data_IF_184339618113
#
_entry.id   IF_184339618113
#
_cell.length_a   1.000
_cell.length_b   1.000
_cell.length_c   1.000
_cell.angle_alpha   90.00
_cell.angle_beta   90.00
_cell.angle_gamma   90.00
#
_symmetry.space_group_name_H-M   'P 1'
#
loop_
_entity.id
_entity.type
_entity.pdbx_description
1 polymer ?
#
# COMPACT_ATOMS: atom_id res chain seq x y z
N UNK A 1 8.84 -13.81 -8.64
CA UNK A 1 7.82 -13.64 -8.25
C UNK A 1 7.91 -12.75 -6.97
N UNK A 2 6.48 -11.82 -7.06
CA UNK A 2 6.57 -10.36 -6.07
C UNK A 2 5.77 -10.92 -5.15
N UNK A 3 6.78 -11.17 -4.09
CA UNK A 3 6.04 -11.76 -2.64
C UNK A 3 5.03 -10.53 -2.01
N UNK A 4 5.60 -9.33 -2.33
CA UNK A 4 4.95 -8.30 -1.61
C UNK A 4 3.58 -7.76 -2.60
N UNK A 5 3.16 -8.37 -3.72
CA UNK A 5 2.03 -8.13 -4.22
C UNK A 5 1.35 -9.29 -3.93
N UNK A 6 1.76 -10.36 -3.21
CA UNK A 6 0.81 -11.88 -2.82
C UNK A 6 0.76 -11.10 -1.29
N UNK A 7 1.06 -11.04 -0.75
CA UNK A 7 0.99 -10.22 0.94
C UNK A 7 0.07 -9.21 0.86
N UNK A 8 0.06 -8.25 -0.62
CA UNK A 8 -0.62 -6.86 -0.17
C UNK A 8 -1.89 -7.12 -0.78
N UNK A 9 -2.45 -7.41 -2.25
CA UNK A 9 -3.46 -8.02 -2.42
C UNK A 9 -4.23 -9.33 -1.83
N UNK A 10 -3.32 -10.34 -1.74
CA UNK A 10 -3.82 -11.60 -1.48
C UNK A 10 -4.04 -11.42 0.42
N UNK A 11 -4.38 -11.03 0.97
CA UNK A 11 -4.81 -10.38 2.34
C UNK A 11 -6.13 -9.64 2.13
N UNK A 12 -6.22 -8.46 1.17
CA UNK A 12 -7.58 -7.89 0.75
C UNK A 12 -8.26 -8.97 0.49
N UNK A 13 -7.94 -9.60 -0.56
CA UNK A 13 -8.32 -11.03 -1.45
C UNK A 13 -9.01 -11.82 0.11
N UNK A 14 -7.97 -12.67 0.80
CA UNK A 14 -8.86 -13.30 2.01
C UNK A 14 -9.74 -12.24 2.91
N UNK A 15 -9.32 -11.09 3.69
CA UNK A 15 -9.81 -10.73 4.51
C UNK A 15 -11.31 -9.84 3.90
N UNK A 16 -11.54 -10.33 2.14
CA UNK A 16 -12.71 -9.20 1.92
C UNK A 16 -13.69 -10.43 1.51
N UNK A 17 -12.87 -11.01 0.82
CA UNK A 17 -13.80 -12.22 -0.36
C UNK A 17 -13.41 -13.34 0.46
N UNK A 18 -12.79 -14.10 1.69
CA UNK A 18 -12.05 -15.48 2.08
C UNK A 18 -11.24 -15.81 0.87
N UNK A 19 -10.64 -15.16 0.06
CA UNK A 19 -9.91 -15.84 -0.95
C UNK A 19 -8.35 -16.30 -0.97
N UNK A 20 -8.12 -16.93 -0.95
CA UNK A 20 -6.24 -17.69 -0.63
C UNK A 20 -5.85 -17.67 -1.80
N UNK A 21 -4.71 -16.39 -1.38
CA UNK A 21 -3.53 -16.26 -3.12
C UNK A 21 -2.13 -16.92 -2.38
N UNK A 22 -1.62 -18.05 -3.15
CA UNK A 22 -0.32 -18.42 -2.73
C UNK A 22 0.90 -18.13 -3.85
N UNK A 23 -0.18 -17.71 -5.43
CA UNK A 23 1.06 -17.26 -6.33
C UNK A 23 0.92 -15.77 -6.67
N UNK A 24 1.91 -15.20 -7.07
CA UNK A 24 1.68 -14.18 -7.85
C UNK A 24 1.66 -13.62 -9.15
N UNK A 25 1.62 -14.87 -9.44
CA UNK A 25 0.97 -15.28 -11.82
C UNK A 25 -0.83 -15.12 -11.34
N UNK A 26 -1.84 -15.33 -10.24
CA UNK A 26 -2.88 -15.24 -9.81
C UNK A 26 -3.82 -14.22 -10.49
N UNK A 27 -4.78 -14.50 -11.43
CA UNK A 27 -5.86 -13.74 -12.34
C UNK A 27 -5.96 -12.54 -11.26
N UNK A 28 -6.36 -12.58 -9.91
CA UNK A 28 -6.81 -11.69 -9.00
C UNK A 28 -5.96 -10.52 -8.90
N UNK A 29 -5.03 -11.42 -8.59
CA UNK A 29 -3.51 -10.06 -8.81
C UNK A 29 -3.50 -9.51 -9.90
N UNK A 30 -2.94 -9.67 -11.14
CA UNK A 30 -2.76 -9.35 -12.14
C UNK A 30 -4.00 -8.51 -12.75
N UNK A 31 -5.33 -8.65 -12.72
CA UNK A 31 -6.51 -7.86 -12.97
C UNK A 31 -6.29 -6.30 -11.93
N UNK A 32 -6.17 -6.50 -10.42
CA UNK A 32 -5.43 -5.79 -9.55
C UNK A 32 -4.67 -5.07 -10.35
N UNK A 33 -3.20 -5.15 -10.55
CA UNK A 33 -2.23 -4.56 -11.08
C UNK A 33 -2.76 -3.52 -12.24
N UNK A 34 -3.44 -4.45 -13.21
CA UNK A 34 -3.84 -3.69 -14.51
C UNK A 34 -5.26 -2.62 -13.76
N UNK A 35 -5.95 -2.57 -12.94
CA UNK A 35 -6.62 -1.69 -12.77
C UNK A 35 -6.08 -0.40 -11.52
N UNK A 36 -5.10 -0.67 -11.05
CA UNK A 36 -3.94 -0.05 -10.83
C UNK A 36 -3.36 0.88 -11.60
N UNK A 37 -2.73 0.27 -12.54
CA UNK A 37 -2.05 1.16 -13.35
C UNK A 37 -2.64 1.90 -14.07
N UNK A 38 -3.82 1.30 -14.94
CA UNK A 38 -4.69 2.28 -15.25
C UNK A 38 -5.37 3.54 -14.61
N UNK A 39 -5.64 3.26 -13.56
CA UNK A 39 -6.18 4.53 -12.18
C UNK A 39 -4.88 5.53 -12.26
N UNK A 40 -3.76 4.90 -11.91
CA UNK A 40 -2.74 5.89 -11.87
C UNK A 40 -2.88 7.16 -13.81
N UNK A 41 -2.63 6.41 -14.40
CA UNK A 41 -2.68 6.98 -15.71
C UNK A 41 -3.78 7.70 -15.71
N UNK A 42 -4.91 7.36 -15.33
CA UNK A 42 -6.15 8.14 -15.51
C UNK A 42 -5.76 9.79 -14.36
N UNK A 43 -5.16 9.17 -13.28
CA UNK A 43 -5.01 10.84 -12.40
C UNK A 43 -3.66 11.42 -12.68
N UNK A 44 -2.91 11.22 -13.83
CA UNK A 44 -2.29 11.94 -14.32
C UNK A 44 -2.56 13.92 -14.43
N UNK A 45 -2.03 14.60 -14.43
CA UNK A 45 -2.48 16.12 -14.47
C UNK A 45 -2.94 16.19 -16.28
N UNK A 46 -2.21 15.74 -16.83
CA UNK A 46 -2.87 15.97 -18.52
C UNK A 46 -3.81 15.35 -18.69
N UNK A 47 -4.29 13.80 -18.09
CA UNK A 47 -5.45 13.13 -18.00
C UNK A 47 -6.72 13.70 -17.56
N UNK A 48 -6.81 13.88 -16.43
CA UNK A 48 -7.33 14.84 -15.27
C UNK A 48 -7.91 16.17 -16.02
N UNK A 49 -6.66 16.86 -16.34
CA UNK A 49 -7.17 18.25 -17.67
C UNK A 49 -7.80 17.95 -18.73
N UNK A 50 -7.87 16.54 -19.65
CA UNK A 50 -8.36 16.14 -20.55
C UNK A 50 -9.97 16.13 -20.32
N UNK A 51 -9.96 15.10 -19.51
CA UNK A 51 -11.59 14.40 -18.77
C UNK A 51 -12.21 15.77 -18.57
N UNK A 52 -11.40 16.44 -17.78
CA UNK A 52 -12.92 17.89 -16.91
C UNK A 52 -12.75 18.98 -18.61
N UNK A 53 -12.11 19.11 -19.50
CA UNK A 53 -12.41 20.38 -20.30
C UNK A 53 -12.74 19.79 -21.58
N UNK A 54 -12.80 18.43 -21.60
CA UNK A 54 -13.25 18.09 -23.19
C UNK A 54 -14.12 16.34 -22.73
N UNK A 55 -15.81 16.70 -22.17
CA UNK A 55 -16.60 16.14 -21.40
C UNK A 55 -16.98 14.71 -22.51
N UNK A 56 -16.99 15.34 -23.60
CA UNK A 56 -17.46 14.93 -24.81
C UNK A 56 -16.11 13.74 -25.85
N UNK A 57 -15.08 13.28 -25.10
CA UNK A 57 -14.32 12.57 -25.14
C UNK A 57 -14.77 11.13 -25.38
N UNK A 58 -15.62 10.86 -24.54
CA UNK A 58 -16.87 9.24 -25.16
C UNK A 58 -17.39 9.02 -26.50
N UNK A 59 -17.65 10.62 -27.06
CA UNK A 59 -18.32 10.63 -28.45
C UNK A 59 -16.92 10.20 -29.50
N UNK A 60 -15.43 10.49 -29.15
CA UNK A 60 -14.55 10.60 -30.25
C UNK A 60 -14.05 9.37 -30.47
N UNK A 61 -14.13 9.01 -32.06
CA UNK A 61 -13.52 7.82 -32.91
C UNK A 61 -12.32 7.37 -32.47
N UNK A 62 -12.09 6.08 -31.84
CA UNK A 62 -10.58 5.27 -31.07
C UNK A 62 -9.60 6.06 -32.20
N UNK A 63 -9.53 5.83 -33.26
CA UNK A 63 -8.20 6.18 -34.36
C UNK A 63 -7.76 7.99 -34.25
N UNK A 64 -8.61 8.76 -33.12
CA UNK A 64 -8.09 10.34 -33.49
C UNK A 64 -6.80 10.48 -32.24
N UNK A 65 -6.31 11.00 -33.06
CA UNK A 65 -4.79 11.56 -32.18
C UNK A 65 -4.70 11.50 -30.78
N UNK A 66 -4.50 11.45 -29.67
CA UNK A 66 -4.15 11.60 -28.45
C UNK A 66 -5.68 11.15 -27.67
N UNK A 67 -6.51 11.88 -27.78
CA UNK A 67 -7.91 12.07 -27.74
C UNK A 67 -8.96 10.53 -28.10
N UNK A 68 -8.51 9.90 -28.84
CA UNK A 68 -8.65 8.55 -29.32
C UNK A 68 -8.04 7.43 -28.42
N UNK A 69 -6.34 8.18 -27.82
CA UNK A 69 -6.04 7.35 -26.74
C UNK A 69 -6.59 7.11 -25.76
N UNK A 70 -6.74 8.57 -25.08
CA UNK A 70 -7.04 9.02 -23.87
C UNK A 70 -8.68 8.15 -23.74
N UNK A 71 -9.56 7.96 -24.62
CA UNK A 71 -10.63 7.60 -24.54
C UNK A 71 -10.53 5.85 -24.58
N UNK A 72 -9.56 5.24 -25.09
CA UNK A 72 -8.91 3.39 -25.31
C UNK A 72 -8.74 3.31 -23.51
N UNK A 73 -8.27 4.35 -23.27
CA UNK A 73 -7.90 4.29 -21.86
C UNK A 73 -8.27 4.09 -20.62
N UNK A 74 -10.08 5.07 -20.79
CA UNK A 74 -11.06 4.93 -19.91
C UNK A 74 -11.97 4.06 -20.74
N UNK A 75 -12.04 3.49 -21.72
CA UNK A 75 -12.27 2.21 -21.44
C UNK A 75 -11.81 0.82 -21.10
N UNK A 76 -10.62 1.15 -21.39
CA UNK A 76 -9.92 -0.27 -20.60
C UNK A 76 -9.33 -0.45 -19.38
N UNK A 77 -9.68 1.65 -18.15
CA UNK A 77 -9.94 1.31 -17.32
C UNK A 77 -11.39 0.87 -16.88
N UNK A 78 -12.03 1.04 -17.46
CA UNK A 78 -13.54 0.86 -16.89
C UNK A 78 -13.79 -0.95 -17.02
N UNK A 79 -13.20 -1.89 -18.03
CA UNK A 79 -12.88 -2.89 -17.61
C UNK A 79 -12.18 -3.34 -16.78
N UNK A 80 -11.30 -3.03 -16.78
CA UNK A 80 -10.32 -3.44 -15.89
C UNK A 80 -10.91 -3.57 -14.22
N UNK A 81 -11.40 -2.44 -13.95
CA UNK A 81 -12.48 -1.94 -12.63
C UNK A 81 -14.03 -2.97 -12.32
N UNK A 82 -14.06 -3.30 -13.65
CA UNK A 82 -15.72 -4.48 -13.57
C UNK A 82 -14.86 -5.57 -13.39
N UNK A 83 -14.14 -5.82 -13.89
CA UNK A 83 -13.28 -7.04 -13.74
C UNK A 83 -12.86 -7.85 -12.06
N UNK A 84 -11.99 -6.56 -11.30
CA UNK A 84 -11.70 -6.88 -10.67
C UNK A 84 -12.77 -6.25 -9.40
N UNK A 85 -14.03 -5.83 -9.79
CA UNK A 85 -15.49 -5.41 -8.83
C UNK A 85 -16.14 -7.35 -9.12
N UNK A 86 -16.17 -7.78 -9.96
CA UNK A 86 -17.12 -8.71 -10.49
C UNK A 86 -16.26 -9.97 -10.21
N UNK A 87 -15.26 -10.02 -10.68
CA UNK A 87 -14.36 -11.81 -10.57
C UNK A 87 -13.82 -12.24 -9.20
N UNK A 88 -13.56 -11.53 -8.23
CA UNK A 88 -13.50 -12.32 -6.93
C UNK A 88 -15.07 -12.26 -6.39
N UNK A 89 -15.87 -11.79 -6.80
CA UNK A 89 -17.30 -11.72 -6.21
C UNK A 89 -18.39 -13.08 -6.93
N UNK A 90 -17.39 -13.54 -8.44
CA UNK A 90 -18.27 -14.53 -8.84
C UNK A 90 -17.98 -16.05 -8.10
N UNK A 91 -15.96 -15.67 -7.68
CA UNK A 91 -15.98 -17.02 -7.39
C UNK A 91 -16.67 -17.30 -5.88
N UNK A 92 -17.19 -15.80 -4.68
CA UNK A 92 -17.32 -16.44 -3.79
C UNK A 92 -18.50 -17.18 -3.76
N UNK A 93 -18.92 -16.46 -5.06
CA UNK A 93 -20.87 -17.02 -4.78
C UNK A 93 -21.08 -18.36 -5.56
N UNK A 94 -20.30 -18.87 -6.69
CA UNK A 94 -19.21 -19.90 -6.98
C UNK A 94 -18.67 -21.48 -5.81
N UNK A 95 -18.57 -20.83 -4.59
CA UNK A 95 -18.02 -21.45 -3.48
C UNK A 95 -19.20 -21.56 -3.15
N UNK A 96 -20.03 -20.44 -2.59
CA UNK A 96 -21.41 -20.60 -1.64
C UNK A 96 -22.24 -21.96 -2.39
N UNK A 97 -22.11 -22.04 -3.90
CA UNK A 97 -22.88 -23.01 -4.23
C UNK A 97 -22.71 -24.50 -3.62
N UNK A 98 -21.21 -24.69 -4.01
CA UNK A 98 -20.37 -25.62 -3.68
C UNK A 98 -20.33 -26.03 -2.03
N UNK A 99 -21.25 -25.37 -0.98
CA UNK A 99 -20.91 -25.50 0.37
C UNK A 99 -20.23 -25.27 0.87
N UNK A 100 -19.01 -24.36 0.41
CA UNK A 100 -17.41 -24.76 0.94
C UNK A 100 -17.68 -23.09 1.83
N UNK A 101 -17.39 -23.56 3.33
CA UNK A 101 -17.93 -22.54 4.34
C UNK A 101 -16.15 -21.53 3.92
N UNK A 102 -16.84 -20.10 3.87
CA UNK A 102 -16.47 -19.03 3.79
C UNK A 102 -16.64 -18.19 4.48
N UNK A 103 -15.39 -17.65 5.25
CA UNK A 103 -15.00 -16.52 6.09
C UNK A 103 -15.10 -14.96 5.98
N UNK A 104 -15.21 -14.79 4.54
CA UNK A 104 -14.98 -13.32 4.37
C UNK A 104 -16.18 -12.29 4.57
N UNK A 105 -15.60 -11.02 4.47
CA UNK A 105 -16.75 -9.86 4.92
C UNK A 105 -18.01 -10.24 3.44
N UNK A 106 -17.78 -10.30 2.46
CA UNK A 106 -18.42 -9.65 1.55
C UNK A 106 -19.64 -11.32 1.73
N UNK A 107 -19.24 -12.35 1.96
CA UNK A 107 -19.96 -13.65 1.76
C UNK A 107 -21.10 -13.52 2.80
N UNK A 108 -20.44 -13.17 4.34
CA UNK A 108 -21.01 -12.60 5.48
C UNK A 108 -22.04 -11.33 5.50
N UNK A 109 -21.93 -10.18 4.25
CA UNK A 109 -22.73 -9.64 4.39
C UNK A 109 -23.81 -10.02 3.76
N UNK A 110 -23.47 -10.62 2.57
CA UNK A 110 -24.77 -11.04 1.38
C UNK A 110 -25.54 -11.90 1.84
N UNK A 111 -24.93 -13.23 2.53
CA UNK A 111 -26.12 -13.76 3.25
C UNK A 111 -26.89 -13.13 4.34
N UNK A 112 -26.83 -11.90 4.38
CA UNK A 112 -27.75 -11.37 5.35
C UNK A 112 -29.32 -10.36 4.73
N UNK A 113 -28.91 -10.62 3.45
CA UNK A 113 -29.83 -10.15 2.48
C UNK A 113 -30.77 -11.00 2.01
N UNK A 114 -32.00 -10.40 2.20
CA UNK A 114 -33.22 -10.69 1.58
C UNK A 114 -33.63 -10.96 0.37
N UNK A 115 -33.59 -12.06 -0.89
CA UNK A 115 -33.99 -12.21 -1.85
C UNK A 115 -34.99 -11.79 -2.14
N UNK A 116 -35.25 -11.00 -3.02
CA UNK A 116 -36.33 -10.29 -3.67
C UNK A 116 -36.80 -8.63 -3.00
N UNK A 117 -36.36 -8.17 -2.06
CA UNK A 117 -36.20 -6.32 -1.88
C UNK A 117 -35.24 -6.02 -2.84
N UNK A 118 -35.81 -4.87 -3.36
CA UNK A 118 -35.05 -3.77 -4.04
C UNK A 118 -34.07 -3.04 -3.47
N UNK A 119 -34.36 -3.02 -2.24
CA UNK A 119 -33.46 -2.56 -1.17
C UNK A 119 -31.91 -3.66 -0.86
N UNK A 120 -32.22 -4.68 -1.29
CA UNK A 120 -31.22 -5.53 -1.17
C UNK A 120 -30.03 -5.32 -2.41
N UNK A 121 -30.60 -5.89 -3.62
CA UNK A 121 -30.26 -4.96 -4.63
C UNK A 121 -29.21 -4.45 -4.78
N UNK A 122 -29.51 -2.78 -3.88
CA UNK A 122 -28.92 -1.93 -3.84
C UNK A 122 -27.61 -1.97 -2.63
N UNK A 123 -27.94 -3.09 -1.43
CA UNK A 123 -27.12 -2.86 -0.50
C UNK A 123 -25.91 -4.03 -1.12
N UNK A 124 -26.76 -4.89 -1.71
CA UNK A 124 -25.57 -6.25 -2.85
C UNK A 124 -24.59 -5.15 -3.51
N UNK A 125 -25.01 -3.95 -4.34
CA UNK A 125 -23.68 -2.91 -5.17
C UNK A 125 -23.13 -2.26 -4.60
N UNK A 126 -23.94 -1.45 -3.09
CA UNK A 126 -22.78 -0.88 -2.26
C UNK A 126 -21.71 -1.78 -1.82
N UNK A 127 -21.88 -3.61 -1.25
CA UNK A 127 -21.50 -4.30 -0.72
C UNK A 127 -19.96 -4.70 -1.51
N UNK A 128 -20.21 -4.62 -3.05
CA UNK A 128 -19.32 -4.77 -4.35
C UNK A 128 -18.76 -3.74 -4.28
N UNK A 129 -18.95 -2.63 -3.94
CA UNK A 129 -18.54 -1.19 -4.55
C UNK A 129 -17.34 -1.06 -3.39
N UNK A 130 -17.75 -0.88 -2.20
CA UNK A 130 -16.92 -1.04 -0.95
C UNK A 130 -15.64 -2.00 -0.67
N UNK A 131 -15.99 -3.51 -1.72
CA UNK A 131 -14.85 -4.23 -1.61
C UNK A 131 -14.36 -4.09 -2.45
N UNK A 132 -14.32 -3.42 -3.40
CA UNK A 132 -13.61 -3.47 -4.84
C UNK A 132 -12.23 -2.37 -4.10
N UNK A 133 -13.19 -1.47 -3.63
CA UNK A 133 -12.11 -0.13 -3.24
C UNK A 133 -11.39 -0.22 -2.26
N UNK A 134 -11.59 -1.14 -1.15
CA UNK A 134 -10.83 -1.98 -0.14
C UNK A 134 -9.38 -2.79 -0.81
N UNK A 135 -10.11 -3.50 -1.96
CA UNK A 135 -9.01 -4.60 -2.59
C UNK A 135 -7.93 -3.10 -3.07
N UNK A 136 -8.81 -2.07 -4.13
CA UNK A 136 -7.65 -1.86 -5.36
C UNK A 136 -6.64 -0.83 -4.05
N UNK A 137 -7.06 -0.33 -3.03
CA UNK A 137 -6.16 0.51 -2.36
C UNK A 137 -5.08 0.06 -1.12
N UNK A 138 -5.42 -1.52 -0.82
CA UNK A 138 -4.41 -2.18 -0.14
C UNK A 138 -3.57 -2.78 -1.32
N UNK A 139 -3.50 -2.94 -2.62
CA UNK A 139 -3.01 -3.94 -3.46
C UNK A 139 -1.86 -2.58 -3.83
N UNK A 140 -2.14 -1.78 -4.20
CA UNK A 140 -1.08 -0.68 -4.33
C UNK A 140 -0.52 0.12 -3.15
N UNK A 141 -0.71 0.80 -2.24
CA UNK A 141 0.07 1.47 -1.31
C UNK A 141 0.66 0.49 -0.73
N UNK A 142 0.32 -0.37 0.34
CA UNK A 142 1.40 -1.21 0.84
C UNK A 142 2.11 -1.65 0.38
N UNK A 143 2.27 -2.13 -1.47
CA UNK A 143 3.34 -2.33 -2.28
C UNK A 143 4.86 -1.03 -2.15
N UNK A 144 4.04 0.31 -2.08
CA UNK A 144 4.83 1.45 -2.12
C UNK A 144 5.56 1.39 -0.81
N UNK A 145 4.82 1.36 0.26
CA UNK A 145 5.32 1.90 1.93
C UNK A 145 6.75 0.46 1.90
N UNK A 146 7.13 -0.41 1.22
CA UNK A 146 7.90 -1.40 1.09
C UNK A 146 9.39 -0.64 0.85
N UNK A 147 9.45 0.48 0.46
CA UNK A 147 10.29 1.48 0.10
C UNK A 147 11.18 1.94 1.35
N UNK A 148 10.67 1.89 2.40
CA UNK A 148 11.64 1.88 4.24
C UNK A 148 12.60 1.23 4.02
N UNK A 149 12.82 -0.36 3.94
CA UNK A 149 13.67 -1.09 4.16
C UNK A 149 14.79 -0.54 3.38
N UNK A 150 14.29 -0.64 2.26
CA UNK A 150 16.14 0.14 1.60
C UNK A 150 16.62 1.14 2.44
N UNK A 151 15.88 1.93 3.19
CA UNK A 151 16.50 3.34 3.64
C UNK A 151 16.80 2.64 5.41
N UNK A 152 16.73 1.77 6.06
CA UNK A 152 17.27 0.82 6.84
C UNK A 152 18.12 0.59 6.60
N UNK A 153 18.89 -0.44 5.67
CA UNK A 153 19.74 -1.03 4.88
C UNK A 153 20.79 -0.21 4.85
N UNK A 154 20.52 1.72 5.14
CA UNK A 154 21.73 2.54 4.84
C UNK A 154 22.55 3.46 6.35
N UNK A 155 21.99 3.31 7.27
CA UNK A 155 22.44 4.00 8.69
C UNK A 155 22.09 3.74 10.07
N UNK A 156 23.27 3.13 10.68
CA UNK A 156 23.47 2.31 12.27
C UNK A 156 23.30 3.64 13.48
N UNK A 157 24.31 4.87 12.81
CA UNK A 157 24.74 6.04 14.00
C UNK A 157 23.67 6.62 14.38
N UNK A 158 22.39 6.99 13.78
CA UNK A 158 21.40 7.80 14.46
C UNK A 158 20.33 6.84 15.47
N UNK A 159 20.33 5.39 15.26
CA UNK A 159 19.77 5.21 16.89
C UNK A 159 20.95 5.55 18.13
N UNK A 160 21.76 5.95 18.18
CA UNK A 160 22.17 6.12 19.62
C UNK A 160 22.05 7.56 19.88
N UNK A 161 21.54 8.97 18.49
CA UNK A 161 21.58 10.00 19.01
C UNK A 161 20.21 10.35 19.91
N UNK A 162 19.18 9.37 19.15
CA UNK A 162 18.17 9.63 19.37
C UNK A 162 17.30 9.80 21.32
N UNK A 163 18.71 8.79 22.14
CA UNK A 163 18.60 8.81 23.30
C UNK A 163 18.70 10.22 24.16
N UNK A 164 19.89 10.76 23.35
CA UNK A 164 20.68 11.60 23.98
C UNK A 164 19.83 13.32 24.19
N UNK A 165 19.21 13.49 23.54
CA UNK A 165 18.21 14.38 23.00
C UNK A 165 17.17 14.51 23.97
N UNK A 166 16.69 13.59 24.50
CA UNK A 166 15.24 13.58 25.18
C UNK A 166 15.70 13.81 26.98
N UNK A 167 17.28 13.28 27.30
CA UNK A 167 17.54 13.63 28.26
C UNK A 167 18.16 15.07 28.68
N UNK A 168 18.14 15.89 27.50
CA UNK A 168 18.41 17.02 27.10
C UNK A 168 17.42 17.98 27.11
N UNK A 169 16.19 17.98 27.21
CA UNK A 169 15.02 18.85 26.83
C UNK A 169 14.26 18.57 28.16
N UNK A 170 13.71 17.14 28.51
CA UNK A 170 13.30 16.98 29.73
C UNK A 170 14.02 16.98 31.12
N UNK A 171 14.98 16.58 31.02
CA UNK A 171 15.52 16.01 32.12
C UNK A 171 15.64 14.56 32.53
N UNK A 172 16.46 13.83 33.30
CA UNK A 172 15.48 12.35 34.16
C UNK A 172 14.94 12.67 35.03
N UNK A 173 14.30 13.88 35.48
CA UNK A 173 13.46 14.24 36.85
C UNK A 173 12.06 14.19 36.22
N UNK A 174 11.53 14.32 35.39
CA UNK A 174 9.74 14.58 35.02
C UNK A 174 9.73 13.74 33.83
N UNK A 175 8.91 13.63 33.54
CA UNK A 175 8.11 13.14 32.56
C UNK A 175 7.44 14.75 31.24
N UNK A 176 8.11 14.29 29.81
CA UNK A 176 7.50 15.23 29.08
C UNK A 176 6.04 16.18 29.43
N UNK A 177 5.39 17.00 28.99
CA UNK A 177 3.90 17.59 28.83
C UNK A 177 3.92 18.89 27.56
N UNK A 178 2.38 19.10 27.71
CA UNK A 178 2.27 19.74 26.37
C UNK A 178 2.16 21.00 26.31
N UNK A 179 3.15 21.76 26.95
CA UNK A 179 4.05 23.04 27.29
C UNK A 179 4.87 22.91 26.29
N UNK A 180 5.65 21.85 25.50
CA UNK A 180 6.50 21.72 24.82
C UNK A 180 6.73 21.47 23.19
N UNK A 181 5.56 21.73 23.24
CA UNK A 181 5.11 21.10 21.63
C UNK A 181 4.69 22.76 20.92
N UNK A 182 4.57 23.58 21.28
CA UNK A 182 4.92 24.90 20.81
C UNK A 182 5.86 25.44 19.19
N UNK A 183 6.95 24.64 19.73
CA UNK A 183 8.05 24.74 19.20
C UNK A 183 8.31 24.42 18.05
N UNK A 184 7.54 23.72 17.23
CA UNK A 184 7.74 22.33 16.19
C UNK A 184 6.41 22.53 14.96
N UNK A 185 6.68 23.62 13.84
CA UNK A 185 5.79 23.39 12.68
C UNK A 185 6.30 23.46 11.23
N UNK A 186 5.77 22.29 10.26
CA UNK A 186 5.64 21.84 8.55
C UNK A 186 5.42 20.83 8.60
N UNK A 187 4.48 19.82 8.28
CA UNK A 187 3.79 18.78 8.67
C UNK A 187 4.82 17.40 8.21
N UNK A 188 5.76 17.24 6.88
CA UNK A 188 6.54 16.06 6.96
C UNK A 188 8.28 16.19 6.75
N UNK A 189 7.73 17.14 5.80
CA UNK A 189 9.21 17.72 5.09
C UNK A 189 9.90 19.65 5.54
N UNK A 190 9.05 19.84 7.06
CA UNK A 190 9.34 20.47 7.74
C UNK A 190 10.95 20.41 8.72
N UNK A 191 12.28 21.59 8.02
CA UNK A 191 13.11 20.83 8.64
C UNK A 191 12.99 21.18 10.99
N UNK A 192 12.27 22.37 10.79
CA UNK A 192 12.24 22.53 12.16
C UNK A 192 11.07 21.34 13.29
N UNK A 193 10.33 20.36 12.72
CA UNK A 193 9.49 19.31 12.91
C UNK A 193 10.29 18.11 12.55
N UNK A 194 11.27 18.06 11.05
CA UNK A 194 11.77 16.93 10.69
C UNK A 194 13.04 17.32 10.61
N UNK A 195 14.38 17.32 11.38
CA UNK A 195 15.51 17.70 11.34
C UNK A 195 16.10 16.92 9.65
N UNK A 196 16.54 17.99 8.76
CA UNK A 196 17.09 16.91 7.97
C UNK A 196 16.01 16.64 6.86
N UNK A 197 14.96 16.62 6.70
CA UNK A 197 13.56 15.85 6.40
C UNK A 197 13.83 14.78 4.79
N UNK A 198 14.63 15.10 4.12
CA UNK A 198 15.20 14.80 2.76
C UNK A 198 16.26 13.28 3.43
N UNK A 199 17.02 13.27 4.79
CA UNK A 199 17.40 11.75 4.72
C UNK A 199 16.68 11.15 5.80
N UNK A 200 16.72 9.52 5.48
CA UNK A 200 15.88 8.28 6.00
C UNK A 200 16.31 8.54 7.67
N UNK A 201 15.81 9.21 8.53
CA UNK A 201 15.96 8.71 10.05
C UNK A 201 15.14 8.29 10.73
N UNK A 202 14.77 6.63 10.77
CA UNK A 202 13.75 5.95 11.90
C UNK A 202 14.05 6.62 13.13
N UNK A 203 14.94 7.11 13.47
CA UNK A 203 15.15 7.27 14.81
C UNK A 203 14.44 8.54 15.59
N UNK A 204 13.82 9.12 14.96
CA UNK A 204 12.52 10.46 14.67
C UNK A 204 11.49 9.89 15.42
N UNK A 205 11.13 8.75 14.88
CA UNK A 205 9.77 7.76 15.43
C UNK A 205 10.42 6.92 17.13
N UNK A 206 11.44 6.83 17.38
CA UNK A 206 11.84 5.87 18.47
C UNK A 206 11.08 5.82 19.23
N UNK A 207 11.15 7.08 20.02
CA UNK A 207 10.49 7.35 21.11
C UNK A 207 9.19 8.36 21.41
N UNK A 208 8.60 8.29 19.63
CA UNK A 208 7.28 9.38 19.38
C UNK A 208 6.41 8.00 20.42
N UNK A 209 5.50 8.17 20.99
CA UNK A 209 4.25 7.63 21.34
C UNK A 209 3.51 8.31 20.21
N UNK A 210 4.01 7.23 18.99
CA UNK A 210 3.22 7.23 17.49
C UNK A 210 1.70 7.16 17.73
N UNK A 211 0.74 7.85 17.62
CA UNK A 211 -0.25 7.63 17.57
C UNK A 211 -0.67 7.37 16.02
N UNK A 212 -1.10 6.04 15.31
CA UNK A 212 -1.28 5.49 14.39
C UNK A 212 -2.44 6.63 13.54
N UNK A 213 -3.34 7.32 14.43
CA UNK A 213 -3.59 8.72 13.72
C UNK A 213 -3.11 10.03 13.81
N UNK A 214 -1.86 9.91 14.36
CA UNK A 214 -0.91 11.24 14.06
C UNK A 214 0.10 10.78 12.60
N UNK A 215 -0.09 9.43 12.33
CA UNK A 215 1.18 9.26 10.88
C UNK A 215 0.45 9.74 9.70
N UNK A 216 0.89 11.09 9.31
CA UNK A 216 0.30 11.73 8.34
C UNK A 216 0.37 11.04 6.74
N UNK A 217 1.26 10.00 7.01
CA UNK A 217 0.73 8.99 5.27
C UNK A 217 -0.96 8.85 5.56
N UNK A 218 -1.44 8.47 6.02
CA UNK A 218 -2.87 8.02 6.34
C UNK A 218 -4.06 9.33 6.39
N UNK A 219 -3.34 10.56 6.12
CA UNK A 219 -4.35 11.60 6.12
C UNK A 219 -4.92 12.08 7.40
N UNK A 220 -5.72 13.03 7.53
CA UNK A 220 -6.24 13.56 9.00
C UNK A 220 -7.94 13.75 8.61
N UNK A 221 -8.46 14.09 9.80
CA UNK A 221 -9.86 14.38 9.47
C UNK A 221 -10.91 13.65 9.11
N UNK A 222 -12.04 13.60 8.61
CA UNK A 222 -13.17 12.78 8.47
C UNK A 222 -12.93 11.59 7.63
N UNK A 223 -11.75 12.15 6.32
CA UNK A 223 -11.64 11.27 5.73
C UNK A 223 -9.90 10.56 5.46
N UNK A 224 -9.66 10.34 7.10
CA UNK A 224 -8.45 9.80 7.55
C UNK A 224 -8.89 8.08 6.81
N UNK A 225 -7.38 7.47 6.54
CA UNK A 225 -7.52 6.14 5.85
C UNK A 225 -8.58 5.60 6.80
N UNK A 226 -9.35 4.36 6.52
CA UNK A 226 -10.02 3.47 7.15
C UNK A 226 -8.78 2.28 7.52
N UNK A 227 -8.67 2.09 6.12
CA UNK A 227 -7.34 1.18 6.42
C UNK A 227 -6.33 0.99 7.18
N UNK A 228 -6.16 2.49 7.94
CA UNK A 228 -4.58 2.54 8.71
C UNK A 228 -4.70 0.93 9.50
N UNK A 229 -5.11 0.71 10.59
CA UNK A 229 -5.25 -0.27 11.43
C UNK A 229 -4.67 -1.42 10.42
N UNK A 230 -5.08 -1.74 9.86
CA UNK A 230 -4.75 -2.92 8.73
C UNK A 230 -3.86 -2.83 8.03
N UNK A 231 -2.91 -1.68 7.42
CA UNK A 231 -1.94 -1.48 7.19
C UNK A 231 -1.15 -1.41 8.03
N UNK A 232 -1.34 -0.84 8.91
CA UNK A 232 0.16 -0.88 10.04
C UNK A 232 0.40 -2.56 10.82
N UNK A 233 -0.28 -3.03 11.16
CA UNK A 233 -0.84 -4.32 11.13
C UNK A 233 0.27 -5.43 10.73
N UNK A 234 -0.13 -4.82 9.07
CA UNK A 234 0.32 -5.66 7.64
C UNK A 234 2.05 -5.65 7.51
N UNK A 235 2.37 -3.93 7.98
CA UNK A 235 3.32 -3.38 7.69
C UNK A 235 4.30 -4.21 9.27
N UNK A 236 4.07 -4.27 9.95
CA UNK A 236 4.61 -4.65 11.38
C UNK A 236 4.54 -6.20 10.81
N UNK A 237 3.73 -6.80 10.93
CA UNK A 237 3.67 -8.24 10.93
C UNK A 237 4.64 -8.82 9.14
N UNK A 238 4.87 -7.80 8.51
CA UNK A 238 6.03 -8.26 7.63
C UNK A 238 6.93 -7.86 7.39
N UNK A 239 7.62 -6.60 8.21
CA UNK A 239 8.94 -6.13 8.63
C UNK A 239 9.29 -6.77 9.82
N UNK A 240 8.61 -6.95 10.33
CA UNK A 240 9.05 -7.69 11.65
C UNK A 240 9.97 -9.12 11.68
N UNK A 241 9.53 -10.06 11.33
CA UNK A 241 9.66 -11.37 10.89
C UNK A 241 10.75 -11.40 10.12
N UNK A 242 10.67 -10.53 8.88
CA UNK A 242 11.78 -10.67 7.77
C UNK A 242 12.85 -9.66 8.58
N UNK A 243 13.17 -8.62 9.04
CA UNK A 243 14.09 -8.42 9.92
C UNK A 243 14.97 -9.44 10.95
N UNK A 244 13.56 -9.67 11.62
CA UNK A 244 14.37 -10.73 12.40
C UNK A 244 14.99 -12.08 12.37
N UNK A 245 14.68 -12.36 11.09
CA UNK A 245 14.83 -14.09 10.31
C UNK A 245 15.82 -13.52 9.43
N UNK A 246 16.27 -12.09 8.62
CA UNK A 246 17.03 -12.41 7.58
C UNK A 246 17.99 -10.98 7.27
N UNK A 247 18.96 -10.75 6.87
CA UNK A 247 19.80 -10.17 6.36
C UNK A 247 19.49 -9.56 5.47
N UNK A 248 19.15 -8.22 5.01
CA UNK A 248 18.75 -7.73 3.71
C UNK A 248 20.11 -6.89 3.54
N UNK A 249 20.62 -7.06 2.34
CA UNK A 249 22.14 -6.41 1.73
C UNK A 249 21.83 -6.19 0.33
N UNK A 250 22.81 -5.35 0.10
CA UNK A 250 23.21 -4.81 -1.25
C UNK A 250 23.72 -5.88 -2.32
N UNK A 251 22.98 -5.99 -3.24
CA UNK A 251 23.71 -7.32 -4.48
C UNK A 251 24.69 -6.49 -4.84
N UNK A 252 25.95 -7.93 -4.64
CA UNK A 252 27.40 -7.88 -5.54
C UNK A 252 27.81 -7.98 -6.64
N UNK A 253 28.39 -7.23 -7.76
CA UNK A 253 28.34 -7.38 -9.07
C UNK A 253 29.50 -8.86 -9.24
N UNK A 254 29.47 -8.81 -10.51
CA UNK A 254 30.54 -10.26 -11.05
C UNK A 254 31.95 -9.77 -9.93
N UNK A 255 32.13 -8.91 -9.41
CA UNK A 255 33.76 -8.25 -9.24
C UNK A 255 33.37 -8.26 -7.64
N UNK A 256 32.35 -8.44 -7.38
CA UNK A 256 32.25 -8.75 -5.37
C UNK A 256 31.92 -7.38 -4.77
N UNK A 257 32.17 -6.24 -5.80
CA UNK A 257 31.48 -4.63 -5.66
C UNK A 257 30.07 -4.24 -5.18
N UNK A 258 29.63 -4.12 -4.05
CA UNK A 258 28.07 -3.41 -3.43
C UNK A 258 27.51 -2.34 -5.09
N UNK A 259 26.57 -2.91 -5.19
CA UNK A 259 25.61 -1.95 -6.50
C UNK A 259 24.21 -1.20 -5.55
N UNK A 260 24.76 -0.20 -5.86
CA UNK A 260 23.95 1.07 -5.05
C UNK A 260 22.49 0.65 -5.89
N UNK A 261 21.45 0.23 -5.05
CA UNK A 261 19.95 0.58 -6.04
C UNK A 261 19.94 2.23 -6.21
N UNK A 262 18.98 2.28 -7.62
CA UNK A 262 18.75 3.48 -8.13
C UNK A 262 18.08 4.04 -7.69
N UNK A 263 18.75 5.77 -7.45
CA UNK A 263 17.97 6.92 -6.27
C UNK A 263 17.00 7.63 -7.16
N UNK A 264 16.16 7.14 -8.37
CA UNK A 264 14.98 7.40 -8.98
C UNK A 264 13.98 6.64 -8.51
N UNK A 265 13.16 7.22 -8.26
CA UNK A 265 11.42 6.04 -8.30
C UNK A 265 11.21 6.28 -9.55
N UNK A 266 9.84 5.33 -9.83
CA UNK A 266 9.02 5.60 -11.31
C UNK A 266 8.54 6.69 -11.36
N UNK A 267 9.31 7.18 -12.81
CA UNK A 267 9.31 8.07 -13.48
C UNK A 267 8.28 9.02 -13.95
N UNK A 268 6.99 8.50 -13.12
CA UNK A 268 4.91 9.02 -13.60
C UNK A 268 4.96 9.73 -12.61
N UNK A 269 4.03 10.71 -12.98
CA UNK A 269 3.07 11.78 -12.40
C UNK A 269 1.89 11.01 -11.84
N UNK A 270 1.76 9.83 -11.26
CA UNK A 270 0.99 8.78 -11.11
C UNK A 270 0.36 8.98 -9.65
N UNK A 271 -0.59 8.49 -8.82
CA UNK A 271 -0.64 8.19 -7.56
C UNK A 271 0.07 8.44 -6.30
N UNK A 272 0.80 7.48 -6.86
CA UNK A 272 2.02 6.50 -6.04
C UNK A 272 3.43 6.50 -6.61
N UNK A 273 4.32 6.59 -5.90
CA UNK A 273 5.83 6.49 -5.69
C UNK A 273 6.25 5.05 -5.58
N UNK A 274 7.24 4.70 -7.03
CA UNK A 274 7.55 3.03 -6.74
C UNK A 274 9.14 3.09 -6.42
N UNK A 275 9.91 2.32 -6.01
CA UNK A 275 11.37 2.25 -5.99
C UNK A 275 11.00 1.70 -7.40
N UNK A 276 12.19 1.85 -8.37
CA UNK A 276 12.28 0.99 -9.59
C UNK A 276 13.42 0.06 -9.13
N UNK A 277 12.74 -1.03 -10.09
CA UNK A 277 13.67 -2.56 -9.80
C UNK A 277 15.00 -2.36 -9.83
N UNK A 278 14.93 -3.07 -8.21
CA UNK A 278 16.58 -3.01 -7.41
C UNK A 278 17.09 -4.60 -7.62
N UNK A 279 18.14 -5.13 -7.21
CA UNK A 279 18.69 -6.25 -6.59
C UNK A 279 18.86 -6.38 -5.13
N UNK A 280 18.90 -7.40 -4.65
CA UNK A 280 19.42 -7.54 -3.19
C UNK A 280 19.78 -8.76 -3.19
N UNK A 281 20.22 -9.32 -1.49
CA UNK A 281 20.35 -10.52 -1.31
C UNK A 281 20.29 -10.41 0.26
N UNK A 282 19.19 -11.70 0.12
CA UNK A 282 18.84 -12.19 1.67
C UNK A 282 19.33 -13.27 2.17
N UNK A 283 19.82 -12.96 3.35
CA UNK A 283 20.54 -14.30 4.01
C UNK A 283 20.21 -14.68 5.20
N UNK A 284 20.02 -15.82 5.84
CA UNK A 284 19.24 -15.90 7.40
C UNK A 284 20.49 -15.41 8.47
N UNK A 285 19.29 -14.73 9.28
CA UNK A 285 20.96 -14.36 10.19
C UNK A 285 21.64 -15.00 11.12
N UNK A 286 20.47 -16.07 11.54
CA UNK A 286 21.42 -17.44 12.04
C UNK A 286 20.93 -18.88 11.68
N UNK A 287 21.17 -19.75 11.72
CA UNK A 287 21.48 -20.84 11.31
C UNK A 287 20.10 -22.09 11.78
N UNK A 288 19.09 -21.08 12.78
CA UNK A 288 17.94 -21.65 13.11
C UNK A 288 16.87 -21.18 12.57
N UNK A 289 17.08 -20.07 11.65
CA UNK A 289 15.95 -19.26 11.30
C UNK A 289 15.03 -20.39 10.11
N UNK A 290 16.25 -21.47 9.77
CA UNK A 290 15.03 -22.37 8.57
C UNK A 290 14.36 -23.50 9.52
N UNK A 291 14.83 -23.10 10.97
CA UNK A 291 13.58 -24.15 11.93
C UNK A 291 12.40 -23.06 12.20
N UNK A 292 12.14 -21.73 12.16
CA UNK A 292 11.54 -21.22 12.56
C UNK A 292 10.38 -20.56 11.36
N UNK A 293 10.34 -20.95 10.49
CA UNK A 293 9.69 -20.95 8.79
C UNK A 293 8.98 -22.01 8.22
N UNK A 294 9.64 -23.34 8.37
CA UNK A 294 9.10 -24.49 8.46
C UNK A 294 9.08 -25.43 9.54
#
# INVERSE_FOLDING_TARGET
MNHIDVLASGLALKVMYGINVSTGDNPFISVAKSAVHTSDTIFEPYCIAVLRYCPFIMSIPRWVPVLGHVRRQVEMGREYISDLRELPIQRVQNNAETGAENDGIVPNFLRGLDIGDVNSVEKAHRIKDVASTVYTAAADTTFSSTGTFLAMARNPHSQKMAQREIDTVVGKGRLPNLGDRERLPAMTHDEEVYPEPYNFKPERFLNANTNINDVLAYGFGRRICVGRHLADAVLWLSFAPVLACFNIEKEKDEHGNETDPPENYSDGPGLFFHPLPFRYTITPRHADVESLIF
#
